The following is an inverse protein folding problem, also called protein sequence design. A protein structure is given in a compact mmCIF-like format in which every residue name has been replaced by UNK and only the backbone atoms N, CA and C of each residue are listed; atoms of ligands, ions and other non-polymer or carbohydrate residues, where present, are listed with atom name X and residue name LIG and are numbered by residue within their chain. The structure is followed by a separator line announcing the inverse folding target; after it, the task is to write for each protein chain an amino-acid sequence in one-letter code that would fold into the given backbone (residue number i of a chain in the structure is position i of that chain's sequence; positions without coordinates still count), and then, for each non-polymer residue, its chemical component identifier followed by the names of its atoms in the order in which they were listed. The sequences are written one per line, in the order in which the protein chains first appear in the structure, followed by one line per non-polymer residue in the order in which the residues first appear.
data_IF_631131532677
#
_entry.id   IF_631131532677
#
_cell.length_a   1.000
_cell.length_b   1.000
_cell.length_c   1.000
_cell.angle_alpha   90.00
_cell.angle_beta   90.00
_cell.angle_gamma   90.00
#
_symmetry.space_group_name_H-M   'P 1'
#
loop_
_entity.id
_entity.type
_entity.pdbx_description
1 polymer ?
#
# COMPACT_ATOMS: atom_id res chain seq x y z
N UNK A 1 15.11 0.53 -15.13
CA UNK A 1 15.45 -0.40 -14.20
C UNK A 1 14.46 -1.48 -13.77
N UNK A 2 14.54 -2.68 -14.36
CA UNK A 2 13.15 -3.92 -14.26
C UNK A 2 13.44 -3.94 -12.88
N UNK A 3 12.42 -3.61 -12.38
CA UNK A 3 12.05 -4.09 -11.02
C UNK A 3 12.06 -5.34 -11.05
N UNK A 4 12.31 -6.45 -9.53
CA UNK A 4 11.90 -7.67 -10.23
C UNK A 4 9.77 -7.68 -9.47
N UNK A 5 9.17 -8.09 -10.42
CA UNK A 5 7.76 -8.04 -10.26
C UNK A 5 7.39 -8.99 -8.91
N UNK A 6 8.34 -10.09 -8.62
CA UNK A 6 7.93 -10.71 -7.25
C UNK A 6 8.33 -10.22 -5.87
N UNK A 7 8.35 -9.26 -5.99
CA UNK A 7 8.73 -7.98 -4.65
C UNK A 7 8.37 -6.88 -4.42
N UNK A 8 7.72 -6.49 -6.01
CA UNK A 8 7.38 -4.86 -6.02
C UNK A 8 6.11 -4.69 -6.19
N UNK A 9 5.76 -3.83 -5.55
CA UNK A 9 4.42 -3.40 -5.56
C UNK A 9 3.98 -2.01 -6.25
N UNK A 10 3.78 -1.69 -6.99
CA UNK A 10 3.92 -0.99 -8.03
C UNK A 10 2.70 -0.22 -8.25
N UNK A 11 2.20 0.88 -7.93
CA UNK A 11 0.76 1.20 -8.07
C UNK A 11 0.74 2.04 -8.88
N UNK A 12 1.55 2.53 -9.64
CA UNK A 12 0.64 2.92 -11.32
C UNK A 12 -0.16 1.60 -11.91
N UNK A 13 0.23 0.41 -11.79
CA UNK A 13 -0.19 -0.97 -12.40
C UNK A 13 -1.47 -0.72 -12.41
N UNK A 14 -1.93 -0.51 -10.85
CA UNK A 14 -3.48 -0.19 -10.12
C UNK A 14 -4.40 1.62 -10.11
N UNK A 15 -3.99 2.08 -11.06
CA UNK A 15 -4.59 3.34 -11.13
C UNK A 15 -5.65 2.45 -12.29
N UNK A 16 -6.76 4.01 -11.82
CA UNK A 16 -8.35 3.25 -12.40
C UNK A 16 -7.77 4.60 -13.51
N UNK A 17 -8.33 4.11 -14.96
CA UNK A 17 -7.78 4.74 -16.02
C UNK A 17 -9.59 5.01 -17.08
N UNK A 18 -9.76 6.75 -17.16
CA UNK A 18 -11.03 7.02 -17.44
C UNK A 18 -11.03 6.68 -18.90
N UNK A 19 -12.31 6.25 -19.22
CA UNK A 19 -12.96 6.41 -21.01
C UNK A 19 -11.91 7.14 -22.01
N UNK A 20 -11.70 8.69 -21.07
CA UNK A 20 -10.77 9.54 -21.95
C UNK A 20 -9.16 9.30 -22.02
N UNK A 21 -8.99 8.52 -21.30
CA UNK A 21 -7.77 8.46 -21.36
C UNK A 21 -7.07 9.10 -20.10
N UNK A 22 -7.43 9.75 -19.19
CA UNK A 22 -7.01 9.92 -17.72
C UNK A 22 -6.91 9.40 -17.25
N UNK A 23 -6.37 9.39 -16.02
CA UNK A 23 -5.87 8.43 -15.09
C UNK A 23 -5.41 8.83 -13.87
N UNK A 24 -6.49 7.92 -13.21
CA UNK A 24 -6.73 8.89 -11.41
C UNK A 24 -5.55 9.35 -10.95
N UNK A 25 -5.26 10.45 -9.85
CA UNK A 25 -4.33 10.69 -9.21
C UNK A 25 -4.60 10.74 -7.62
N UNK A 26 -5.80 9.91 -7.64
CA UNK A 26 -5.98 9.48 -6.08
C UNK A 26 -6.61 8.06 -5.80
N UNK A 27 -5.83 7.29 -4.60
CA UNK A 27 -6.02 6.44 -3.68
C UNK A 27 -6.41 6.40 -3.08
N UNK A 28 -8.09 6.45 -2.76
CA UNK A 28 -9.16 6.45 -1.65
C UNK A 28 -9.96 4.96 -1.42
N UNK A 29 -10.36 4.86 -0.51
CA UNK A 29 -11.57 3.98 -0.11
C UNK A 29 -10.74 2.53 0.35
N UNK A 30 -11.62 2.15 1.14
CA UNK A 30 -11.58 0.68 1.84
C UNK A 30 -11.51 -0.37 0.56
N UNK A 31 -12.77 -0.48 -0.33
CA UNK A 31 -13.33 -1.29 -1.33
C UNK A 31 -12.01 -1.42 -2.25
N UNK A 32 -11.13 -0.10 -2.95
CA UNK A 32 -10.31 0.18 -3.63
C UNK A 32 -8.88 -0.23 -3.14
N UNK A 33 -8.57 -0.02 -1.54
CA UNK A 33 -7.64 -0.62 -0.67
C UNK A 33 -7.61 -2.57 -0.88
N UNK A 34 -8.59 -2.96 -0.64
CA UNK A 34 -9.16 -4.48 -0.95
C UNK A 34 -8.85 -4.81 -2.44
N UNK A 35 -9.18 -4.14 -3.54
CA UNK A 35 -8.71 -4.88 -4.78
C UNK A 35 -7.56 -4.84 -4.94
N UNK A 36 -6.62 -3.92 -4.90
CA UNK A 36 -5.20 -3.67 -4.51
C UNK A 36 -4.19 -4.62 -3.92
N UNK A 37 -4.69 -4.61 -3.01
CA UNK A 37 -4.16 -5.67 -2.12
C UNK A 37 -4.51 -7.72 -2.99
N UNK A 38 -5.88 -7.58 -3.16
CA UNK A 38 -6.04 -8.61 -4.01
C UNK A 38 -5.61 -9.02 -5.34
N UNK A 39 -5.35 -8.06 -6.17
CA UNK A 39 -4.92 -8.05 -7.52
C UNK A 39 -3.38 -8.43 -7.22
N UNK A 40 -2.68 -7.46 -6.09
CA UNK A 40 -1.21 -7.19 -6.26
C UNK A 40 -0.43 -8.83 -5.54
N UNK A 41 -1.45 -9.67 -4.71
CA UNK A 41 -1.26 -10.21 -4.14
C UNK A 41 -0.27 -10.61 -3.14
N UNK A 42 -0.25 -9.06 -2.36
CA UNK A 42 0.81 -8.62 -1.21
C UNK A 42 1.07 -9.24 -0.41
N UNK A 43 -0.16 -10.25 0.16
CA UNK A 43 0.26 -11.09 1.29
C UNK A 43 1.39 -12.10 0.87
N UNK A 44 0.97 -13.20 -0.09
CA UNK A 44 2.15 -13.75 -0.81
C UNK A 44 2.97 -13.21 -1.14
N UNK A 45 2.81 -12.57 -1.98
CA UNK A 45 4.30 -11.55 -2.27
C UNK A 45 5.39 -11.34 -0.51
N UNK A 46 4.67 -10.66 0.63
CA UNK A 46 5.03 -10.42 1.71
C UNK A 46 5.50 -12.04 2.19
N UNK A 47 5.31 -13.13 2.34
CA UNK A 47 5.10 -14.64 2.39
C UNK A 47 7.10 -14.81 1.95
N UNK A 48 6.99 -14.73 0.75
CA UNK A 48 7.96 -15.49 -0.19
C UNK A 48 9.30 -14.77 -0.05
N UNK A 49 9.06 -13.09 -0.05
CA UNK A 49 10.22 -12.41 0.19
C UNK A 49 10.87 -11.91 1.18
N UNK A 50 11.68 -11.50 1.58
CA UNK A 50 12.51 -10.89 2.90
C UNK A 50 12.29 -9.57 2.58
N UNK A 51 12.17 -8.58 1.74
CA UNK A 51 11.68 -6.85 1.53
C UNK A 51 10.80 -6.97 0.37
N UNK A 52 10.09 -6.06 0.39
CA UNK A 52 9.04 -5.50 -0.76
C UNK A 52 9.38 -4.17 -0.74
N UNK A 53 9.08 -3.70 -2.31
CA UNK A 53 9.33 -2.57 -2.55
C UNK A 53 7.84 -2.00 -3.10
N UNK A 54 7.38 -0.65 -2.26
CA UNK A 54 6.36 -0.38 -2.94
C UNK A 54 6.47 0.75 -3.44
N UNK A 55 6.08 1.20 -4.82
CA UNK A 55 6.47 2.40 -5.70
C UNK A 55 5.35 3.18 -5.39
N UNK A 56 5.45 4.67 -5.30
CA UNK A 56 4.12 5.56 -5.79
C UNK A 56 4.52 6.25 -6.42
N UNK A 57 3.78 6.28 -7.87
CA UNK A 57 3.73 7.38 -9.25
C UNK A 57 4.24 8.62 -8.75
N UNK A 58 4.99 9.36 -9.22
CA UNK A 58 4.98 10.87 -9.54
C UNK A 58 4.41 11.89 -9.07
N UNK A 59 3.01 11.58 -9.92
CA UNK A 59 2.03 12.58 -10.22
C UNK A 59 0.87 12.11 -9.57
N UNK A 60 1.15 11.79 -8.18
CA UNK A 60 0.09 11.25 -6.85
C UNK A 60 -0.43 12.63 -6.49
N UNK A 61 -1.67 12.65 -6.10
CA UNK A 61 -1.95 13.90 -5.46
C UNK A 61 -2.89 13.26 -3.71
N UNK A 62 -3.16 12.24 -3.90
CA UNK A 62 -3.26 11.80 -2.59
C UNK A 62 -3.62 10.27 -2.61
N UNK A 63 -2.89 9.71 -0.91
CA UNK A 63 -3.34 8.44 -0.63
C UNK A 63 -4.13 8.22 0.54
N UNK A 64 -5.71 7.87 0.80
CA UNK A 64 -6.31 8.25 2.15
C UNK A 64 -5.57 6.91 2.49
N UNK A 65 -5.99 7.48 3.94
CA UNK A 65 -5.13 6.24 5.03
C UNK A 65 -5.98 5.16 4.97
N UNK A 66 -7.55 4.84 4.60
CA UNK A 66 -8.43 4.28 4.46
C UNK A 66 -7.91 2.92 3.23
N UNK A 67 -7.36 3.41 2.21
CA UNK A 67 -6.72 2.81 1.10
C UNK A 67 -5.50 2.11 1.35
N UNK A 68 -4.17 2.81 2.38
CA UNK A 68 -3.83 1.96 3.01
C UNK A 68 -4.01 0.79 3.84
N UNK A 69 -4.96 1.16 4.83
CA UNK A 69 -5.49 0.64 5.99
C UNK A 69 -6.04 -0.81 5.33
N UNK A 70 -6.67 -0.96 4.17
CA UNK A 70 -7.06 -1.93 3.76
C UNK A 70 -6.66 -2.77 2.74
N UNK A 71 -5.09 -1.98 1.88
CA UNK A 71 -4.24 -2.75 1.00
C UNK A 71 -3.24 -3.57 2.57
N UNK A 72 -2.84 -2.84 3.65
CA UNK A 72 -1.95 -3.43 4.01
C UNK A 72 -2.24 -4.34 5.15
N UNK A 73 -3.62 -4.40 5.47
CA UNK A 73 -4.42 -5.12 7.41
C UNK A 73 -3.75 -6.04 7.42
N UNK A 74 -3.47 -7.18 6.29
CA UNK A 74 -2.74 -8.79 6.60
C UNK A 74 -1.85 -8.84 7.47
N UNK A 75 -0.80 -7.83 6.44
CA UNK A 75 0.58 -7.84 6.51
C UNK A 75 0.80 -7.09 7.76
N UNK A 76 0.63 -5.82 8.08
CA UNK A 76 0.17 -5.37 9.40
C UNK A 76 0.03 -5.72 10.81
N UNK A 77 -0.92 -6.47 10.67
CA UNK A 77 -1.31 -7.41 11.48
C UNK A 77 -0.73 -8.58 11.54
N UNK A 78 0.04 -9.35 11.17
CA UNK A 78 1.20 -10.51 11.04
C UNK A 78 2.37 -9.65 11.57
N UNK A 79 2.69 -8.72 10.61
CA UNK A 79 4.33 -8.25 11.61
C UNK A 79 4.16 -7.51 12.63
N UNK A 80 3.12 -6.69 12.53
CA UNK A 80 3.21 -5.54 13.22
C UNK A 80 3.66 -4.59 13.03
N UNK A 81 4.17 -3.16 13.93
CA UNK A 81 4.85 -1.96 13.03
C UNK A 81 5.97 -2.34 12.90
N UNK A 82 6.90 -2.86 13.58
CA UNK A 82 8.52 -2.50 13.81
C UNK A 82 8.99 -3.47 12.49
N UNK A 83 8.57 -4.97 12.26
CA UNK A 83 8.99 -5.71 11.28
C UNK A 83 8.45 -4.78 9.90
N UNK A 84 7.10 -4.59 10.34
CA UNK A 84 6.61 -4.10 8.72
C UNK A 84 7.13 -2.63 7.96
N UNK A 85 7.62 -2.13 8.77
CA UNK A 85 8.47 -1.11 8.42
C UNK A 85 10.13 -1.22 7.82
N UNK A 86 10.83 -2.26 8.89
CA UNK A 86 11.74 -3.17 7.86
C UNK A 86 11.24 -3.63 7.02
N UNK A 87 10.46 -4.61 6.57
CA UNK A 87 10.02 -5.06 5.79
C UNK A 87 9.70 -4.63 4.30
N UNK A 88 8.77 -4.09 4.34
CA UNK A 88 8.24 -2.84 3.56
C UNK A 88 8.96 -1.57 2.96
N UNK A 89 9.69 -1.04 2.12
CA UNK A 89 10.45 -0.30 1.96
C UNK A 89 9.41 0.92 0.57
N UNK A 90 9.18 1.93 0.94
CA UNK A 90 8.38 2.62 0.31
C UNK A 90 9.05 3.77 -0.40
N UNK A 91 9.12 3.84 -2.17
CA UNK A 91 9.68 4.63 -3.01
C UNK A 91 8.92 5.88 -3.31
N UNK A 92 8.89 7.06 -3.17
CA UNK A 92 7.45 7.62 -3.81
C UNK A 92 8.89 8.46 -5.04
N UNK A 93 8.43 8.51 -6.42
CA UNK A 93 8.91 8.87 -7.39
C UNK A 93 8.66 10.09 -7.50
N UNK A 94 8.08 10.74 -6.85
CA UNK A 94 7.30 12.69 -7.05
C UNK A 94 7.45 12.98 -5.51
N UNK A 95 6.74 14.01 -5.22
CA UNK A 95 6.53 15.30 -3.72
C UNK A 95 5.68 14.84 -3.12
N UNK A 96 4.85 13.64 -3.35
CA UNK A 96 3.75 13.31 -2.30
C UNK A 96 4.05 12.45 -1.23
N UNK A 97 3.79 13.29 0.23
CA UNK A 97 4.65 13.01 1.67
C UNK A 97 2.92 11.94 1.66
N UNK A 98 3.66 10.59 1.23
CA UNK A 98 2.78 9.51 1.68
C UNK A 98 2.81 8.70 3.47
N UNK A 99 3.76 9.08 4.41
CA UNK A 99 4.43 8.70 5.79
C UNK A 99 3.09 9.05 6.78
N UNK A 100 2.58 10.28 6.71
CA UNK A 100 1.68 10.67 7.47
C UNK A 100 -0.08 9.73 7.09
N UNK A 101 -0.10 9.32 5.82
CA UNK A 101 -1.33 8.67 5.92
C UNK A 101 -1.33 7.11 5.83
N UNK A 102 0.01 6.89 5.56
CA UNK A 102 0.42 5.13 6.00
C UNK A 102 0.51 5.01 7.66
N UNK A 103 1.16 6.01 8.46
CA UNK A 103 1.24 5.71 9.70
C UNK A 103 0.02 5.55 10.29
N UNK A 104 -1.18 6.73 9.75
CA UNK A 104 -2.50 6.53 10.19
C UNK A 104 -2.88 5.37 10.35
N UNK A 105 -3.07 4.54 9.00
CA UNK A 105 -3.36 3.52 8.74
C UNK A 105 -2.89 2.58 9.20
N UNK A 106 -1.79 1.99 9.37
CA UNK A 106 -0.87 1.57 10.77
C UNK A 106 -1.53 1.74 11.95
N UNK A 107 -1.56 2.89 12.87
CA UNK A 107 -2.47 2.95 13.72
C UNK A 107 -3.75 2.79 13.92
N UNK A 108 -4.59 2.72 12.70
CA UNK A 108 -5.83 2.06 12.45
C UNK A 108 -5.75 0.52 12.59
N UNK A 109 -5.14 0.02 12.06
CA UNK A 109 -5.36 -1.39 11.81
C UNK A 109 -4.86 -2.28 13.67
N UNK A 110 -4.18 -1.82 14.35
CA UNK A 110 -2.99 -1.93 15.41
C UNK A 110 -4.23 -2.10 16.44
N UNK A 111 -4.72 -0.28 16.26
CA UNK A 111 -5.81 -0.24 17.55
C UNK A 111 -7.04 -1.11 17.48
N UNK A 112 -7.85 -1.68 15.88
CA UNK A 112 -9.39 -2.47 16.13
C UNK A 112 -8.22 -3.99 16.45
N UNK A 113 -7.41 -4.20 16.83
CA UNK A 113 -6.75 -5.66 17.16
C UNK A 113 -6.70 -5.59 18.77
N UNK A 114 -6.62 -4.65 19.42
CA UNK A 114 -6.33 -4.44 20.84
C UNK A 114 -7.30 -3.90 21.72
N UNK A 115 -8.74 -4.00 20.40
CA UNK A 115 -10.02 -3.72 21.26
C UNK A 115 -10.96 -4.75 21.49
N UNK A 116 -10.23 -6.41 21.37
CA UNK A 116 -11.07 -7.35 21.15
C UNK A 116 -10.05 -8.15 21.86
N UNK A 117 -9.23 -7.66 22.90
CA UNK A 117 -8.88 -8.20 24.74
C UNK A 117 -9.63 -8.17 25.57
#
# INVERSE_FOLDING_TARGET
MKHNKENTLDLEDYRVKGKDGTIAKVFTGRDRGKDVRLASKIDEMEEKNESILVIIPDNIYSINPSFFEELFVNVVLKLGREKFREKFEFNSLGKYNYERPLNEAINRILRKNTAIG
#
